data_IF_375399566229
#
_entry.id   IF_375399566229
#
_cell.length_a   1.000
_cell.length_b   1.000
_cell.length_c   1.000
_cell.angle_alpha   90.00
_cell.angle_beta   90.00
_cell.angle_gamma   90.00
#
_symmetry.space_group_name_H-M   'P 1'
#
loop_
_entity.id
_entity.type
_entity.pdbx_description
1 polymer ?
#
# COMPACT_ATOMS: atom_id res chain seq x y z
N UNK A 1 15.60 -0.74 5.51
CA UNK A 1 14.40 0.02 5.00
C UNK A 1 14.55 0.79 3.66
N UNK A 2 14.41 0.45 2.45
CA UNK A 2 14.87 0.81 0.78
C UNK A 2 14.46 2.17 0.52
N UNK A 3 13.88 3.27 1.32
CA UNK A 3 13.89 4.14 0.94
C UNK A 3 12.96 4.52 -0.43
N UNK A 4 12.45 3.42 -1.14
CA UNK A 4 11.66 3.51 -2.61
C UNK A 4 9.87 3.53 -1.96
N UNK A 5 9.51 3.86 -2.95
CA UNK A 5 8.04 4.10 -2.46
C UNK A 5 7.22 3.54 -3.87
N UNK A 6 6.27 2.21 -2.64
CA UNK A 6 5.65 0.76 -3.40
C UNK A 6 4.10 1.83 -3.61
N UNK A 7 3.63 2.21 -4.76
CA UNK A 7 2.34 2.78 -4.90
C UNK A 7 0.90 1.80 -5.00
N UNK A 8 1.38 0.47 -5.16
CA UNK A 8 0.33 -0.66 -5.06
C UNK A 8 -0.15 -0.37 -3.27
N UNK A 9 0.55 -0.14 -2.85
CA UNK A 9 0.67 0.38 -1.05
C UNK A 9 -0.87 1.63 -0.55
N UNK A 10 -0.60 2.31 -1.51
CA UNK A 10 -1.89 3.39 -1.57
C UNK A 10 -2.90 3.04 -2.78
N UNK A 11 -3.91 1.94 -2.61
CA UNK A 11 -4.81 1.63 -3.97
C UNK A 11 -5.37 3.07 -4.19
N UNK A 12 -5.77 3.10 -5.12
CA UNK A 12 -6.79 3.80 -5.48
C UNK A 12 -6.77 5.27 -5.06
N UNK A 13 -5.43 5.49 -4.90
CA UNK A 13 -5.46 7.03 -4.05
C UNK A 13 -6.25 8.08 -5.46
N UNK A 14 -5.71 7.61 -6.93
CA UNK A 14 -5.91 8.27 -7.80
C UNK A 14 -7.73 9.23 -8.70
N UNK A 15 -8.38 7.94 -7.57
CA UNK A 15 -9.98 8.49 -7.42
C UNK A 15 -10.73 9.45 -7.05
N UNK A 16 -9.19 9.72 -5.91
CA UNK A 16 -9.24 10.86 -4.64
C UNK A 16 -8.83 12.20 -5.59
N UNK A 17 -8.09 11.86 -5.89
CA UNK A 17 -6.86 13.31 -6.91
C UNK A 17 -7.93 14.36 -7.76
N UNK A 18 -7.77 15.23 -7.43
CA UNK A 18 -8.08 16.60 -8.20
C UNK A 18 -6.88 16.55 -9.53
N UNK A 19 -5.53 16.64 -8.94
CA UNK A 19 -4.82 16.60 -9.80
C UNK A 19 -3.39 16.14 -9.32
N UNK A 20 -2.77 16.23 -10.50
CA UNK A 20 -0.98 15.53 -10.16
C UNK A 20 -0.24 16.25 -11.09
N UNK A 21 0.79 16.75 -10.12
CA UNK A 21 1.53 17.81 -10.88
C UNK A 21 3.25 16.79 -11.09
N UNK A 22 3.90 17.14 -11.81
CA UNK A 22 5.03 16.40 -11.81
C UNK A 22 5.88 17.83 -12.61
N UNK A 23 7.26 17.48 -11.34
CA UNK A 23 8.49 18.65 -11.83
C UNK A 23 9.18 18.05 -11.86
N UNK A 24 10.03 17.68 -13.28
CA UNK A 24 11.45 17.56 -13.39
C UNK A 24 12.68 18.02 -13.23
N UNK A 25 13.95 16.99 -12.95
CA UNK A 25 14.97 17.95 -12.35
C UNK A 25 14.96 17.76 -10.54
N UNK A 26 16.10 18.45 -10.55
CA UNK A 26 16.42 18.72 -9.01
C UNK A 26 15.24 18.99 -8.51
N UNK A 27 14.02 18.42 -7.40
CA UNK A 27 13.09 19.48 -6.87
C UNK A 27 13.76 20.30 -5.68
N UNK A 28 12.39 20.88 -5.32
CA UNK A 28 12.39 22.70 -4.50
C UNK A 28 12.60 21.40 -3.04
N UNK A 29 13.66 21.55 -2.62
CA UNK A 29 13.67 20.93 -1.22
C UNK A 29 12.86 21.34 0.42
N UNK A 30 11.90 22.78 -0.50
CA UNK A 30 10.76 23.18 0.51
C UNK A 30 9.58 22.13 0.47
N UNK A 31 9.93 21.15 -0.40
CA UNK A 31 8.70 20.48 -0.35
C UNK A 31 9.04 18.50 -0.31
N UNK A 32 10.31 18.23 0.67
CA UNK A 32 11.11 17.46 1.29
C UNK A 32 12.48 17.41 0.64
N UNK A 33 12.77 16.25 0.77
CA UNK A 33 14.10 15.11 0.70
C UNK A 33 13.95 15.48 -0.78
N UNK A 34 15.29 16.41 -1.04
CA UNK A 34 15.36 16.59 -2.57
C UNK A 34 15.36 15.34 -3.73
N UNK A 35 14.71 15.18 -4.70
CA UNK A 35 14.91 14.11 -5.40
C UNK A 35 15.18 14.83 -6.73
N UNK A 36 16.44 13.89 -7.25
CA UNK A 36 17.23 14.81 -8.60
C UNK A 36 16.80 14.01 -9.55
N UNK A 37 15.68 13.01 -9.64
CA UNK A 37 15.19 12.87 -11.40
C UNK A 37 13.73 13.63 -11.45
N UNK A 38 12.54 14.07 -10.47
CA UNK A 38 11.21 14.53 -10.77
C UNK A 38 10.87 14.81 -9.23
N UNK A 39 10.31 15.29 -8.69
CA UNK A 39 8.81 15.32 -7.68
C UNK A 39 7.74 15.67 -8.05
N UNK A 40 6.62 14.54 -7.64
CA UNK A 40 5.45 14.57 -7.74
C UNK A 40 4.46 14.75 -6.51
N UNK A 41 3.49 15.92 -6.95
CA UNK A 41 2.63 16.76 -6.26
C UNK A 41 0.99 15.98 -6.53
N UNK A 42 0.94 15.70 -5.52
CA UNK A 42 -1.07 14.79 -5.55
C UNK A 42 -1.75 16.12 -4.62
N UNK A 43 -2.89 16.51 -5.25
CA UNK A 43 -3.57 17.32 -5.12
C UNK A 43 -4.93 16.11 -4.62
N UNK A 44 -5.33 15.77 -3.35
CA UNK A 44 -6.93 15.14 -3.08
C UNK A 44 -7.95 16.23 -3.73
N UNK A 45 -8.83 15.89 -3.88
CA UNK A 45 -10.57 16.47 -4.27
C UNK A 45 -10.09 17.39 -3.30
N UNK A 46 -10.58 18.77 -3.58
CA UNK A 46 -11.19 19.86 -2.78
C UNK A 46 -12.47 19.78 -2.45
N UNK A 47 -12.83 20.70 -1.76
CA UNK A 47 -14.71 20.73 -1.55
C UNK A 47 -15.31 21.62 -2.83
N UNK A 48 -16.16 20.92 -3.13
CA UNK A 48 -16.92 21.90 -3.88
C UNK A 48 -17.88 22.97 -3.60
N UNK A 49 -18.04 23.84 -4.54
CA UNK A 49 -19.03 25.19 -4.09
C UNK A 49 -20.35 24.56 -3.66
N UNK A 50 -20.85 23.37 -4.28
CA UNK A 50 -22.35 22.51 -3.92
C UNK A 50 -22.36 21.11 -3.54
N UNK A 51 -23.20 21.10 -3.07
CA UNK A 51 -23.17 19.20 -2.56
C UNK A 51 -23.66 18.47 -3.62
N UNK A 52 -22.55 17.55 -3.50
CA UNK A 52 -22.72 16.74 -4.79
C UNK A 52 -22.80 14.89 -4.55
N UNK A 53 -23.38 13.98 -5.31
CA UNK A 53 -23.33 12.94 -5.21
C UNK A 53 -23.07 12.13 -6.62
N UNK A 54 -21.85 11.40 -6.56
CA UNK A 54 -21.26 10.50 -7.80
C UNK A 54 -21.08 9.14 -7.46
N UNK A 55 -21.46 7.91 -8.21
CA UNK A 55 -21.11 6.98 -8.44
C UNK A 55 -20.78 6.51 -9.89
N UNK A 56 -19.43 5.74 -10.14
CA UNK A 56 -18.89 5.46 -11.24
C UNK A 56 -18.53 4.25 -10.86
N UNK A 57 -18.64 3.12 -11.83
CA UNK A 57 -18.31 1.88 -12.40
C UNK A 57 -17.59 1.43 -13.54
N UNK A 58 -16.69 0.69 -13.60
CA UNK A 58 -16.24 0.24 -14.67
C UNK A 58 -16.35 -1.35 -14.78
N UNK A 59 -16.08 -2.02 -15.99
CA UNK A 59 -15.61 -3.20 -16.39
C UNK A 59 -15.14 -3.90 -17.58
N UNK A 60 -14.42 -4.50 -17.33
CA UNK A 60 -13.23 -4.79 -18.49
C UNK A 60 -12.72 -6.57 -18.44
N UNK A 61 -11.64 -6.40 -19.26
CA UNK A 61 -11.13 -7.50 -19.67
C UNK A 61 -10.34 -8.64 -17.92
N UNK A 62 -10.31 -9.80 -18.01
CA UNK A 62 -10.18 -10.21 -16.73
C UNK A 62 -10.82 -9.88 -15.64
N UNK A 63 -11.81 -9.81 -15.94
CA UNK A 63 -12.75 -9.46 -14.66
C UNK A 63 -12.72 -8.44 -13.92
N UNK A 64 -12.11 -7.20 -14.56
CA UNK A 64 -11.71 -6.18 -13.91
C UNK A 64 -12.95 -5.35 -13.85
N UNK A 65 -13.18 -5.19 -12.44
CA UNK A 65 -13.96 -4.29 -12.01
C UNK A 65 -13.87 -2.96 -10.80
N UNK A 66 -13.48 -1.83 -11.72
CA UNK A 66 -13.36 -0.67 -10.75
C UNK A 66 -14.63 0.19 -10.47
N UNK A 67 -15.58 0.23 -9.16
CA UNK A 67 -16.07 1.29 -8.55
C UNK A 67 -16.10 2.18 -7.55
N UNK A 68 -16.54 3.46 -7.46
CA UNK A 68 -16.03 4.37 -6.88
C UNK A 68 -17.84 5.10 -6.99
N UNK A 69 -17.84 5.69 -5.39
CA UNK A 69 -19.15 5.85 -4.90
C UNK A 69 -18.40 7.32 -4.08
N UNK A 70 -19.14 8.73 -4.41
CA UNK A 70 -18.36 9.71 -3.64
C UNK A 70 -19.55 10.42 -3.06
N UNK A 71 -19.25 11.58 -2.26
CA UNK A 71 -20.28 12.55 -2.16
C UNK A 71 -19.85 13.72 -0.85
N UNK A 72 -20.45 14.44 -0.87
CA UNK A 72 -19.77 15.54 -0.39
C UNK A 72 -20.90 16.72 -0.13
N UNK A 73 -21.04 17.41 0.92
CA UNK A 73 -21.81 18.80 1.49
C UNK A 73 -21.40 20.01 0.51
N UNK A 74 -20.39 20.14 -0.29
CA UNK A 74 -19.87 21.19 -0.39
C UNK A 74 -19.78 22.06 0.31
N UNK A 75 -19.28 23.49 0.24
CA UNK A 75 -18.84 24.46 1.13
C UNK A 75 -20.21 25.08 1.97
N UNK A 76 -20.84 24.61 3.04
CA UNK A 76 -21.61 24.86 3.87
C UNK A 76 -21.64 27.14 4.22
N UNK A 77 -22.48 26.96 4.17
CA UNK A 77 -22.88 28.54 4.60
C UNK A 77 -21.98 29.43 5.93
N UNK A 78 -21.62 28.19 7.12
CA UNK A 78 -20.52 28.55 7.97
C UNK A 78 -18.60 28.44 7.61
N UNK A 79 -18.81 27.85 6.30
CA UNK A 79 -17.56 27.42 5.80
C UNK A 79 -16.95 25.76 5.67
N UNK A 80 -18.09 25.06 6.63
CA UNK A 80 -17.81 23.91 6.78
C UNK A 80 -18.00 22.85 5.48
N UNK A 81 -17.12 21.92 5.36
CA UNK A 81 -17.39 20.91 4.15
C UNK A 81 -16.99 19.69 4.69
N UNK A 82 -17.68 19.00 4.27
CA UNK A 82 -17.85 17.19 4.66
C UNK A 82 -17.53 16.40 2.80
N UNK A 83 -16.16 15.94 2.96
CA UNK A 83 -15.84 15.21 1.80
C UNK A 83 -16.35 13.59 2.32
N UNK A 84 -16.60 12.48 1.15
CA UNK A 84 -16.47 11.31 1.49
C UNK A 84 -16.31 10.62 0.03
N UNK A 85 -15.12 9.47 -0.35
CA UNK A 85 -14.85 8.52 -1.12
C UNK A 85 -14.79 7.39 -0.82
N UNK A 86 -15.42 6.60 -1.40
CA UNK A 86 -15.17 4.88 -1.24
C UNK A 86 -14.98 4.45 -2.55
N UNK A 87 -13.71 3.67 -2.43
CA UNK A 87 -13.53 2.76 -3.69
C UNK A 87 -13.44 1.10 -3.64
N UNK A 88 -13.73 0.71 -4.48
CA UNK A 88 -13.06 -1.10 -4.88
C UNK A 88 -13.01 -1.35 -6.07
N UNK A 89 -11.54 -1.81 -6.10
CA UNK A 89 -11.07 -2.06 -7.89
C UNK A 89 -10.66 -3.83 -7.54
N UNK A 90 -11.63 -4.65 -8.12
CA UNK A 90 -11.05 -6.19 -8.33
C UNK A 90 -10.61 -6.79 -9.71
N UNK A 91 -9.91 -7.24 -10.00
CA UNK A 91 -9.57 -8.26 -11.30
C UNK A 91 -8.46 -9.20 -11.33
N UNK A 92 -8.62 -10.54 -11.84
CA UNK A 92 -8.04 -11.80 -11.66
C UNK A 92 -6.74 -11.76 -12.43
N UNK A 93 -6.10 -10.43 -13.70
CA UNK A 93 -5.43 -10.32 -13.91
C UNK A 93 -5.26 -11.24 -15.05
N UNK A 94 -4.10 -10.82 -15.65
CA UNK A 94 -3.65 -11.62 -17.18
C UNK A 94 -2.58 -12.99 -16.85
N UNK A 95 -1.85 -12.57 -15.86
CA UNK A 95 -0.95 -13.78 -15.17
C UNK A 95 -1.11 -14.41 -14.36
N UNK A 96 -0.86 -15.84 -14.37
CA UNK A 96 -1.84 -16.87 -13.43
C UNK A 96 -1.51 -16.33 -12.09
N UNK A 97 -2.60 -16.81 -11.02
CA UNK A 97 -2.36 -16.20 -9.68
C UNK A 97 -2.10 -14.93 -9.08
N UNK A 98 -1.97 -13.58 -10.03
CA UNK A 98 -2.22 -12.66 -10.39
C UNK A 98 -3.30 -12.06 -10.33
N UNK A 99 -3.87 -11.44 -9.54
CA UNK A 99 -4.97 -10.61 -9.12
C UNK A 99 -4.64 -9.39 -8.72
N UNK A 100 -5.42 -8.70 -8.35
CA UNK A 100 -6.00 -7.89 -7.40
C UNK A 100 -6.97 -7.46 -6.47
N UNK A 101 -6.87 -6.94 -5.46
CA UNK A 101 -8.14 -6.87 -4.65
C UNK A 101 -8.59 -5.57 -3.58
N UNK A 102 -8.32 -4.67 -4.17
CA UNK A 102 -8.18 -3.01 -3.65
C UNK A 102 -9.14 -2.43 -3.40
N UNK A 103 -9.20 -2.01 -1.64
CA UNK A 103 -10.51 -0.72 -1.19
C UNK A 103 -9.27 0.37 -0.78
N UNK A 104 -10.49 1.52 -1.46
CA UNK A 104 -9.69 2.68 -0.54
C UNK A 104 -11.55 3.62 -0.29
N UNK A 105 -10.92 4.15 1.31
CA UNK A 105 -11.67 4.92 1.73
C UNK A 105 -10.84 6.38 2.04
N UNK A 106 -11.61 7.56 1.03
CA UNK A 106 -11.11 9.22 1.72
C UNK A 106 -12.34 9.79 2.72
N UNK A 107 -11.76 10.19 3.39
CA UNK A 107 -12.76 11.23 3.84
C UNK A 107 -11.91 12.32 4.52
N UNK A 108 -12.76 13.99 4.37
CA UNK A 108 -12.24 15.19 4.39
C UNK A 108 -13.23 15.80 5.16
N UNK A 109 -12.90 16.67 6.50
CA UNK A 109 -13.43 17.26 6.64
C UNK A 109 -12.75 18.73 6.75
N UNK A 110 -13.47 19.76 6.56
CA UNK A 110 -12.45 20.98 5.87
C UNK A 110 -13.58 21.92 6.41
N UNK A 111 -12.97 23.38 7.09
CA UNK A 111 -13.61 24.45 7.25
C UNK A 111 -12.30 25.43 6.39
N UNK A 112 -13.37 26.28 5.71
CA UNK A 112 -13.26 27.69 4.80
C UNK A 112 -13.73 28.78 5.50
N UNK A 113 -12.79 29.58 5.46
CA UNK A 113 -13.16 31.32 5.72
C UNK A 113 -12.22 32.39 4.79
N UNK A 114 -12.41 33.34 4.83
CA UNK A 114 -12.06 34.34 3.60
C UNK A 114 -10.45 34.21 3.64
N UNK A 115 -9.78 34.00 4.49
CA UNK A 115 -7.89 33.69 4.34
C UNK A 115 -7.33 32.46 4.91
N UNK A 116 -8.26 31.50 5.24
CA UNK A 116 -7.85 30.48 5.97
C UNK A 116 -8.52 28.75 5.64
N UNK A 117 -7.69 28.07 5.55
CA UNK A 117 -8.47 26.84 5.20
C UNK A 117 -7.88 25.60 6.44
N UNK A 118 -8.27 25.18 7.14
CA UNK A 118 -8.22 24.30 8.17
C UNK A 118 -8.59 22.44 7.14
N UNK A 119 -7.57 21.85 7.35
CA UNK A 119 -8.18 20.92 6.08
C UNK A 119 -7.92 19.39 7.54
N UNK A 120 -9.43 18.22 7.87
CA UNK A 120 -8.17 16.74 8.44
C UNK A 120 -9.21 16.14 7.40
N UNK A 121 -7.88 15.01 6.66
CA UNK A 121 -8.58 14.24 6.09
C UNK A 121 -7.61 13.08 6.32
N UNK A 122 -8.75 11.68 6.08
CA UNK A 122 -8.02 10.61 6.43
C UNK A 122 -8.27 9.52 5.49
N UNK A 123 -7.28 8.64 4.66
CA UNK A 123 -7.42 8.03 3.90
C UNK A 123 -7.07 6.39 4.50
N UNK A 124 -7.38 5.38 4.02
CA UNK A 124 -7.86 4.23 4.18
C UNK A 124 -7.50 3.27 3.13
N UNK A 125 -6.27 2.72 3.20
CA UNK A 125 -6.17 1.96 1.83
C UNK A 125 -5.92 0.37 2.18
N UNK A 126 -6.72 -0.48 1.27
CA UNK A 126 -6.65 -2.04 1.51
C UNK A 126 -6.40 -2.50 0.40
N UNK A 127 -4.94 -3.51 0.26
CA UNK A 127 -4.03 -4.10 -0.68
C UNK A 127 -4.29 -5.89 -0.77
N UNK A 128 -4.90 -6.55 -1.41
CA UNK A 128 -4.45 -7.73 -2.03
C UNK A 128 -4.62 -8.22 -3.01
N UNK A 129 -3.15 -8.54 -3.37
CA UNK A 129 -2.76 -9.10 -4.71
C UNK A 129 -1.83 -10.15 -4.57
N UNK A 130 -2.11 -10.97 -5.82
CA UNK A 130 -1.94 -12.44 -5.80
C UNK A 130 0.13 -12.20 -6.60
N UNK A 131 0.39 -12.87 -6.12
CA UNK A 131 2.12 -12.90 -6.43
C UNK A 131 2.60 -12.83 -7.69
N UNK A 132 3.35 -11.68 -8.53
CA UNK A 132 3.63 -12.06 -9.94
C UNK A 132 5.23 -11.63 -10.11
N UNK A 133 5.76 -11.52 -8.77
CA UNK A 133 7.25 -10.92 -8.97
C UNK A 133 7.96 -11.96 -9.21
N UNK A 134 7.90 -13.04 -9.26
CA UNK A 134 8.51 -14.20 -9.50
C UNK A 134 9.33 -14.75 -11.18
N UNK A 135 10.45 -14.05 -11.05
CA UNK A 135 11.28 -14.50 -12.58
C UNK A 135 10.70 -16.03 -13.10
N UNK A 136 10.24 -16.22 -14.26
CA UNK A 136 10.23 -17.46 -15.38
C UNK A 136 11.36 -17.31 -16.04
N UNK A 137 12.15 -18.51 -16.67
CA UNK A 137 12.90 -18.93 -17.50
C UNK A 137 12.72 -18.69 -18.94
N UNK A 138 13.59 -18.77 -19.76
CA UNK A 138 13.10 -18.82 -20.95
C UNK A 138 12.18 -20.15 -21.41
N UNK A 139 12.71 -21.41 -21.34
CA UNK A 139 12.25 -22.65 -20.89
C UNK A 139 10.88 -22.79 -20.51
N UNK A 140 10.74 -22.08 -19.46
CA UNK A 140 9.57 -21.89 -18.59
C UNK A 140 8.29 -21.97 -19.38
N UNK A 141 8.61 -20.56 -20.16
CA UNK A 141 7.63 -19.70 -21.28
C UNK A 141 7.64 -20.38 -22.27
N UNK A 142 8.04 -21.41 -22.99
CA UNK A 142 8.25 -22.16 -24.10
C UNK A 142 7.37 -22.86 -24.15
N UNK A 143 7.72 -23.63 -22.69
CA UNK A 143 6.25 -24.58 -22.02
C UNK A 143 4.69 -24.28 -21.79
N UNK A 144 4.66 -23.35 -20.82
CA UNK A 144 3.50 -22.94 -19.86
C UNK A 144 2.65 -21.95 -20.44
N UNK A 145 3.65 -21.15 -21.29
CA UNK A 145 3.13 -19.66 -22.00
C UNK A 145 3.47 -18.82 -21.47
N UNK A 146 2.71 -17.63 -21.97
CA UNK A 146 2.60 -16.18 -21.43
C UNK A 146 2.05 -15.83 -20.11
N UNK A 147 0.92 -16.41 -19.81
CA UNK A 147 0.28 -16.32 -18.52
C UNK A 147 0.97 -17.38 -17.31
N UNK A 148 2.26 -18.07 -17.54
CA UNK A 148 2.42 -19.29 -16.26
C UNK A 148 3.42 -17.65 -15.55
N UNK A 149 2.99 -18.41 -14.08
CA UNK A 149 3.18 -18.07 -13.37
C UNK A 149 3.79 -19.15 -11.75
N UNK A 150 4.76 -19.47 -11.45
CA UNK A 150 5.68 -20.32 -10.59
C UNK A 150 5.02 -19.78 -8.97
N UNK A 151 4.79 -18.84 -8.87
CA UNK A 151 4.01 -18.50 -7.34
C UNK A 151 2.69 -19.23 -7.11
N UNK A 152 3.34 -19.58 -5.78
CA UNK A 152 2.08 -20.79 -5.25
C UNK A 152 2.38 -21.98 -5.79
N UNK A 153 2.82 -21.91 -6.74
CA UNK A 153 2.82 -23.73 -7.56
C UNK A 153 3.71 -24.52 -6.55
N UNK A 154 2.12 -26.00 -6.22
CA UNK A 154 3.48 -26.80 -5.52
C UNK A 154 3.08 -28.51 -5.92
N UNK A 155 3.92 -28.99 -5.54
CA UNK A 155 3.73 -31.08 -6.17
C UNK A 155 3.70 -31.42 -4.81
N UNK A 156 2.32 -32.38 -5.01
CA UNK A 156 1.56 -33.11 -3.41
C UNK A 156 2.67 -34.33 -3.72
N UNK A 157 2.21 -35.38 -3.06
CA UNK A 157 2.76 -36.69 -2.64
C UNK A 157 2.75 -37.77 -3.62
N UNK A 158 1.39 -37.57 -4.66
CA UNK A 158 1.35 -38.52 -5.70
C UNK A 158 1.88 -37.43 -7.18
N UNK A 159 3.01 -36.46 -6.83
CA UNK A 159 3.64 -35.89 -7.90
C UNK A 159 2.73 -35.07 -8.67
N UNK A 160 1.30 -34.93 -8.18
CA UNK A 160 0.27 -33.81 -9.07
C UNK A 160 0.78 -32.35 -8.55
N UNK A 161 0.74 -31.27 -9.80
CA UNK A 161 1.41 -29.82 -9.69
C UNK A 161 -0.42 -29.50 -9.27
N UNK A 162 -0.36 -28.31 -7.96
CA UNK A 162 -1.16 -27.43 -7.39
C UNK A 162 -0.73 -26.31 -7.31
N UNK A 163 -1.52 -25.67 -7.11
CA UNK A 163 -1.48 -23.95 -7.12
C UNK A 163 -2.20 -23.53 -5.89
N UNK A 164 -0.99 -22.84 -4.64
CA UNK A 164 -1.91 -22.56 -3.28
C UNK A 164 -2.79 -20.94 -3.53
N UNK A 165 -3.56 -21.15 -3.36
CA UNK A 165 -4.59 -19.80 -3.87
C UNK A 165 -4.52 -18.20 -2.86
N UNK A 166 -3.69 -18.27 -1.76
CA UNK A 166 -3.57 -17.59 -0.75
C UNK A 166 -1.93 -17.13 -0.73
N UNK A 167 -1.34 -17.43 -2.12
CA UNK A 167 -0.12 -17.10 -2.13
C UNK A 167 0.01 -15.19 -2.32
N UNK A 168 0.05 -14.50 -1.83
CA UNK A 168 -0.55 -13.47 -1.48
C UNK A 168 0.37 -12.18 -1.04
N UNK A 169 0.18 -10.82 -1.85
CA UNK A 169 0.91 -9.38 -1.33
C UNK A 169 -0.38 -8.64 -0.64
N UNK A 170 0.21 -8.23 0.34
CA UNK A 170 -1.06 -7.93 1.85
C UNK A 170 -0.67 -6.72 2.28
N UNK A 171 -1.26 -5.38 1.97
CA UNK A 171 -0.96 -4.05 2.84
C UNK A 171 -1.86 -3.25 3.28
N UNK A 172 -1.76 -2.99 4.70
CA UNK A 172 -3.00 -1.80 5.40
C UNK A 172 -2.71 -0.65 5.46
N UNK A 173 -3.11 0.31 5.03
CA UNK A 173 -2.93 1.82 5.74
C UNK A 173 -3.30 2.88 6.30
N UNK A 174 -3.61 2.94 7.30
CA UNK A 174 -4.44 4.23 7.92
C UNK A 174 -3.46 5.44 7.58
N UNK A 175 -3.94 6.53 6.96
CA UNK A 175 -3.34 8.19 7.20
C UNK A 175 -3.80 9.16 7.44
N UNK A 176 -4.09 9.78 8.56
CA UNK A 176 -4.71 10.86 8.87
C UNK A 176 -3.83 11.93 8.33
N UNK A 177 -4.24 13.37 7.78
CA UNK A 177 -3.45 14.80 7.57
C UNK A 177 -4.28 15.86 8.31
N UNK A 178 -3.49 16.68 8.82
CA UNK A 178 -3.80 18.10 9.32
C UNK A 178 -3.27 18.83 8.24
N UNK A 179 -4.11 19.52 7.43
CA UNK A 179 -3.56 20.71 6.82
C UNK A 179 -4.11 22.30 7.27
N UNK A 180 -3.46 23.09 7.42
CA UNK A 180 -3.79 24.30 7.94
C UNK A 180 -3.14 25.28 7.02
N UNK A 181 -3.72 26.08 5.93
CA UNK A 181 -2.84 27.25 5.40
C UNK A 181 -3.99 28.86 5.40
N UNK A 182 -3.35 29.88 5.78
CA UNK A 182 -3.68 31.01 6.09
C UNK A 182 -3.18 31.80 5.60
N UNK A 183 -3.11 32.82 5.28
CA UNK A 183 -3.00 34.30 4.71
C UNK A 183 -2.88 35.15 5.84
N UNK A 184 -1.87 35.43 6.51
CA UNK A 184 -1.13 36.37 7.75
C UNK A 184 -1.31 37.68 7.17
N UNK A 185 -0.85 38.11 5.82
CA UNK A 185 -1.29 39.49 5.33
C UNK A 185 -1.59 39.14 3.89
N UNK A 186 -2.05 40.04 2.91
CA UNK A 186 -1.67 40.45 1.53
C UNK A 186 -0.59 39.91 0.95
N UNK A 187 1.05 39.97 1.63
CA UNK A 187 2.16 39.48 1.01
C UNK A 187 2.53 38.06 1.60
N UNK A 188 2.31 37.63 2.80
CA UNK A 188 2.61 36.09 3.12
C UNK A 188 1.65 35.52 3.75
N UNK A 189 1.85 33.71 3.33
CA UNK A 189 0.97 32.78 3.63
C UNK A 189 1.91 32.06 4.62
N UNK A 190 0.80 31.50 5.36
CA UNK A 190 1.55 30.23 5.75
C UNK A 190 0.63 28.48 5.53
N UNK A 191 1.68 28.03 5.67
CA UNK A 191 1.15 26.13 5.14
C UNK A 191 2.04 25.65 6.49
N UNK A 192 0.82 24.73 6.58
CA UNK A 192 1.77 23.91 7.88
C UNK A 192 0.66 22.70 7.38
N UNK A 193 1.82 21.51 7.78
CA UNK A 193 1.11 19.70 7.38
C UNK A 193 1.50 18.92 8.73
N UNK A 194 0.66 17.68 8.99
CA UNK A 194 1.28 17.00 10.06
C UNK A 194 0.50 15.76 9.56
N UNK A 195 0.98 14.44 9.34
CA UNK A 195 0.66 13.38 8.70
C UNK A 195 1.20 12.17 9.22
N UNK A 196 0.09 11.38 10.18
CA UNK A 196 0.73 10.02 10.07
C UNK A 196 0.23 9.37 9.80
N UNK A 197 1.04 7.83 9.05
CA UNK A 197 0.37 6.94 8.73
C UNK A 197 1.26 5.83 9.46
N UNK A 198 0.12 4.70 9.63
CA UNK A 198 0.09 3.21 10.38
C UNK A 198 -0.10 2.58 9.14
N UNK A 199 1.29 1.85 9.04
CA UNK A 199 1.59 0.57 8.03
C UNK A 199 1.18 -0.53 8.49
N UNK A 200 0.63 -1.50 7.94
CA UNK A 200 0.33 -2.95 8.52
C UNK A 200 0.81 -3.30 6.73
N UNK A 201 1.62 -5.03 6.43
CA UNK A 201 1.84 -5.64 5.58
C UNK A 201 2.25 -7.34 6.16
N UNK A 202 2.02 -7.95 4.77
CA UNK A 202 2.64 -8.82 4.92
C UNK A 202 2.69 -9.62 3.61
N UNK A 203 3.41 -10.33 3.24
CA UNK A 203 3.21 -11.43 2.46
C UNK A 203 2.95 -12.92 2.84
N UNK A 204 2.35 -13.50 1.89
CA UNK A 204 1.85 -15.39 2.40
C UNK A 204 2.35 -15.73 1.32
N UNK A 205 2.99 -16.91 1.56
CA UNK A 205 3.73 -18.31 1.16
C UNK A 205 3.23 -19.31 1.31
N UNK A 206 3.11 -20.29 0.38
CA UNK A 206 3.32 -21.45 0.45
C UNK A 206 4.72 -22.44 0.33
N UNK A 207 5.50 -22.38 1.12
CA UNK A 207 6.78 -22.77 1.19
C UNK A 207 6.78 -24.61 0.90
N UNK A 208 6.80 -24.85 -0.47
CA UNK A 208 6.80 -26.42 -0.93
C UNK A 208 7.71 -26.44 -2.06
N UNK A 209 8.58 -27.39 -2.25
CA UNK A 209 9.54 -26.94 -2.98
C UNK A 209 9.29 -27.35 -4.61
N UNK A 210 8.95 -26.29 -5.14
CA UNK A 210 8.26 -26.45 -6.57
C UNK A 210 8.56 -27.26 -7.70
N UNK A 211 10.09 -27.46 -7.86
CA UNK A 211 10.80 -28.30 -8.89
C UNK A 211 11.07 -29.60 -8.56
N UNK A 212 10.41 -30.53 -7.56
CA UNK A 212 10.69 -32.10 -7.03
C UNK A 212 11.73 -32.20 -6.45
N UNK A 213 11.52 -33.10 -5.81
CA UNK A 213 12.51 -33.59 -4.93
C UNK A 213 12.51 -34.25 -3.55
N UNK A 214 13.52 -34.41 -2.90
CA UNK A 214 13.40 -35.25 -1.30
C UNK A 214 13.18 -34.27 -0.22
N UNK A 215 13.66 -32.69 -0.94
CA UNK A 215 13.76 -31.72 -0.33
C UNK A 215 12.38 -30.73 0.11
N UNK A 216 11.16 -31.55 0.59
CA UNK A 216 9.79 -30.85 0.13
C UNK A 216 9.80 -30.00 1.41
N UNK A 217 9.52 -28.19 1.20
CA UNK A 217 9.44 -27.29 2.13
C UNK A 217 10.20 -26.69 2.66
N UNK A 218 10.39 -26.12 3.72
CA UNK A 218 11.15 -25.14 4.25
C UNK A 218 12.16 -25.63 5.72
N UNK A 219 13.23 -25.76 6.03
CA UNK A 219 14.09 -26.00 7.38
C UNK A 219 13.22 -25.43 8.57
N UNK A 220 13.41 -26.22 9.47
CA UNK A 220 12.75 -25.65 10.71
C UNK A 220 14.23 -24.55 11.36
N UNK A 221 15.06 -24.79 10.90
CA UNK A 221 16.20 -24.38 11.69
C UNK A 221 15.83 -22.77 11.15
N UNK A 222 15.02 -22.38 9.66
CA UNK A 222 15.58 -20.85 8.97
C UNK A 222 14.68 -20.10 10.26
N UNK A 223 13.59 -21.02 11.28
CA UNK A 223 13.07 -20.12 11.92
C UNK A 223 12.53 -20.14 13.51
N UNK A 224 13.88 -20.58 13.51
CA UNK A 224 14.59 -20.68 15.60
C UNK A 224 14.31 -22.32 15.63
N UNK A 225 13.77 -23.22 14.69
CA UNK A 225 12.88 -24.37 15.44
C UNK A 225 14.01 -25.76 15.22
N UNK A 226 13.48 -26.50 16.18
CA UNK A 226 14.06 -27.45 15.91
C UNK A 226 13.66 -28.70 14.61
N UNK A 227 14.42 -29.61 14.33
CA UNK A 227 13.44 -30.56 13.98
C UNK A 227 12.30 -31.29 14.77
N UNK A 228 11.38 -31.73 13.82
CA UNK A 228 9.94 -32.33 14.70
C UNK A 228 10.31 -33.67 14.21
N UNK A 229 9.58 -34.84 15.14
CA UNK A 229 9.29 -35.89 15.45
C UNK A 229 7.92 -36.48 15.32
N UNK A 230 7.58 -36.53 14.13
CA UNK A 230 6.52 -37.19 13.76
C UNK A 230 5.95 -38.36 13.55
N UNK A 231 5.07 -39.43 14.64
CA UNK A 231 4.77 -40.37 14.40
C UNK A 231 6.03 -41.49 14.13
N UNK A 232 7.19 -41.32 15.07
CA UNK A 232 8.63 -41.79 15.53
C UNK A 232 9.57 -41.46 14.07
N UNK A 233 9.00 -40.62 13.09
CA UNK A 233 10.36 -40.13 12.06
C UNK A 233 10.38 -38.85 11.99
N UNK A 234 11.85 -38.07 11.96
CA UNK A 234 12.55 -36.79 12.32
C UNK A 234 12.35 -36.28 11.14
N UNK A 235 11.60 -35.14 10.99
CA UNK A 235 12.26 -34.19 9.86
C UNK A 235 12.54 -32.77 10.11
N UNK A 236 13.90 -32.69 9.22
CA UNK A 236 14.57 -31.02 9.30
C UNK A 236 13.70 -30.33 8.15
N UNK A 237 12.77 -30.61 7.89
CA UNK A 237 12.18 -29.72 7.02
C UNK A 237 10.51 -29.95 7.04
N UNK A 238 9.87 -28.83 6.70
CA UNK A 238 8.12 -29.43 6.19
C UNK A 238 7.54 -28.50 5.21
N UNK A 239 6.70 -29.01 4.51
CA UNK A 239 5.36 -27.56 3.64
C UNK A 239 4.88 -27.41 5.25
N UNK A 240 5.07 -25.95 4.58
CA UNK A 240 4.54 -24.54 5.54
C UNK A 240 3.63 -23.57 5.14
N UNK A 241 3.03 -22.89 5.29
CA UNK A 241 2.71 -21.39 4.98
C UNK A 241 2.91 -20.20 6.12
N UNK A 242 4.07 -19.36 4.85
CA UNK A 242 5.02 -18.60 5.84
C UNK A 242 4.37 -17.35 5.65
N UNK A 243 3.80 -16.34 6.87
CA UNK A 243 4.04 -15.12 6.45
C UNK A 243 4.94 -14.24 6.98
N UNK A 244 5.36 -13.27 5.90
CA UNK A 244 6.39 -12.13 6.24
C UNK A 244 5.90 -10.87 6.46
N UNK A 245 5.77 -10.36 8.25
CA UNK A 245 5.10 -9.50 7.78
C UNK A 245 5.81 -8.37 8.35
N UNK A 246 5.45 -6.52 8.46
CA UNK A 246 5.87 -5.37 8.21
C UNK A 246 4.78 -4.49 9.35
N UNK A 247 4.93 -4.20 9.88
CA UNK A 247 4.17 -2.65 10.90
C UNK A 247 5.02 -1.74 10.45
N UNK A 248 4.69 -0.35 11.26
CA UNK A 248 5.37 0.94 10.90
C UNK A 248 4.12 2.14 11.30
N UNK A 249 4.99 2.90 11.78
CA UNK A 249 4.79 4.42 11.74
C UNK A 249 5.39 5.60 11.17
N UNK A 250 4.77 6.11 10.38
CA UNK A 250 5.19 7.50 9.66
C UNK A 250 4.98 8.44 10.30
N UNK A 251 4.95 9.49 10.83
CA UNK A 251 4.99 10.48 11.04
C UNK A 251 6.00 11.66 10.18
N UNK A 252 4.95 12.97 9.37
CA UNK A 252 5.88 13.95 9.14
C UNK A 252 5.10 15.43 9.43
N UNK A 253 6.11 15.90 9.49
CA UNK A 253 6.11 17.61 9.98
C UNK A 253 6.07 18.23 8.68
N UNK A 254 5.37 19.54 8.68
CA UNK A 254 5.74 20.54 7.55
C UNK A 254 5.50 21.68 7.90
N UNK A 255 5.99 22.59 7.59
CA UNK A 255 5.57 24.50 7.78
C UNK A 255 6.75 25.29 6.90
N UNK A 256 5.95 26.06 6.29
CA UNK A 256 6.11 26.55 4.95
C UNK A 256 5.31 28.34 5.03
N UNK A 257 6.21 28.97 4.57
CA UNK A 257 6.11 30.80 4.56
C UNK A 257 6.05 30.69 3.34
N UNK A 258 5.57 31.61 2.71
CA UNK A 258 5.25 32.08 0.95
C UNK A 258 5.18 33.76 1.02
N UNK A 259 6.28 34.31 0.92
CA UNK A 259 5.98 35.72 0.84
C UNK A 259 6.18 36.11 -0.55
N UNK A 260 4.93 36.69 -1.34
CA UNK A 260 5.22 37.40 -2.71
C UNK A 260 5.22 39.29 -2.27
N UNK A 261 6.10 40.07 -2.61
CA UNK A 261 5.77 41.01 -2.91
C UNK A 261 6.14 41.77 -3.98
N UNK A 262 5.49 42.85 -4.97
CA UNK A 262 6.45 43.13 -6.75
C UNK A 262 7.01 42.46 -7.21
N UNK A 263 7.85 41.99 -7.47
CA UNK A 263 9.25 40.76 -8.21
C UNK A 263 9.73 40.02 -7.20
N UNK A 264 9.34 39.97 -5.96
CA UNK A 264 10.25 39.43 -5.21
C UNK A 264 9.39 38.37 -4.72
N UNK A 265 10.08 36.67 -4.85
CA UNK A 265 8.96 35.75 -4.77
C UNK A 265 9.81 35.01 -3.16
N UNK A 266 9.39 34.29 -2.11
CA UNK A 266 10.57 33.81 -1.37
C UNK A 266 9.59 32.73 -0.50
N UNK A 267 10.31 31.61 -0.74
CA UNK A 267 9.48 30.89 0.41
C UNK A 267 10.60 30.19 1.21
N UNK A 268 10.24 29.93 2.28
CA UNK A 268 11.04 29.05 3.58
C UNK A 268 10.59 28.19 4.28
N UNK A 269 10.90 27.10 5.25
CA UNK A 269 10.54 25.81 5.41
C UNK A 269 11.36 25.03 6.01
N UNK A 270 10.66 24.13 6.67
CA UNK A 270 10.94 22.89 7.05
C UNK A 270 9.65 21.81 7.28
N UNK A 271 10.80 20.10 6.64
CA UNK A 271 10.37 19.53 6.67
C UNK A 271 11.22 18.32 8.07
N UNK A 272 10.37 18.22 8.89
CA UNK A 272 10.34 16.84 9.93
C UNK A 272 9.77 15.26 9.33
N UNK A 273 10.21 14.32 9.31
CA UNK A 273 9.74 13.34 9.08
C UNK A 273 10.81 12.20 10.08
N UNK A 274 9.47 11.04 10.81
CA UNK A 274 9.91 10.00 11.67
C UNK A 274 9.60 8.60 11.15
N UNK A 275 9.82 7.71 11.09
CA UNK A 275 9.53 6.42 10.74
C UNK A 275 9.96 5.09 11.54
N UNK A 276 9.09 4.56 12.23
CA UNK A 276 9.30 3.59 13.05
C UNK A 276 8.67 1.66 12.55
N UNK A 277 9.33 1.02 12.34
CA UNK A 277 8.63 0.09 11.74
C UNK A 277 10.08 -1.35 11.82
N UNK A 278 8.72 -2.38 11.84
CA UNK A 278 9.36 -3.80 12.90
C UNK A 278 9.08 -4.92 11.75
N UNK A 279 9.75 -5.77 11.58
CA UNK A 279 9.35 -7.07 11.16
C UNK A 279 9.76 -8.08 11.65
N UNK A 280 8.61 -9.20 11.67
CA UNK A 280 8.46 -10.63 11.99
C UNK A 280 7.88 -11.51 11.09
N UNK A 281 8.00 -12.71 11.36
CA UNK A 281 7.11 -13.73 10.35
C UNK A 281 6.26 -14.58 11.38
N UNK A 282 5.53 -15.37 10.59
CA UNK A 282 4.71 -16.22 11.15
C UNK A 282 4.33 -17.57 10.32
N UNK A 283 4.18 -18.55 11.03
CA UNK A 283 3.63 -19.50 10.76
C UNK A 283 2.18 -20.25 10.75
N UNK A 284 1.57 -19.72 9.93
CA UNK A 284 0.12 -20.26 10.11
C UNK A 284 -0.07 -21.75 10.11
N UNK A 285 0.93 -22.41 8.89
CA UNK A 285 0.29 -23.72 8.94
C UNK A 285 1.65 -24.31 8.70
N UNK A 286 2.08 -25.52 9.69
CA UNK A 286 2.95 -26.45 9.19
C UNK A 286 2.98 -27.98 8.88
N UNK A 287 2.74 -28.63 7.94
CA UNK A 287 2.60 -30.15 7.63
C UNK A 287 3.31 -30.96 8.87
N UNK A 288 4.84 -31.06 9.36
CA UNK A 288 4.78 -31.72 10.12
C UNK A 288 5.43 -31.76 11.85
N UNK A 289 4.46 -31.05 12.28
CA UNK A 289 4.03 -30.55 13.53
C UNK A 289 4.30 -30.90 14.47
N UNK A 290 4.72 -31.49 15.52
CA UNK A 290 4.15 -32.36 17.09
C UNK A 290 4.10 -30.80 18.00
N UNK A 291 5.00 -30.33 18.61
CA UNK A 291 5.17 -29.45 19.54
C UNK A 291 4.61 -27.81 19.28
N UNK A 292 5.21 -27.46 17.95
CA UNK A 292 5.12 -25.71 17.26
C UNK A 292 3.64 -25.34 17.49
N UNK A 293 3.34 -24.36 18.55
CA UNK A 293 1.78 -23.74 18.32
C UNK A 293 1.49 -23.31 17.15
N UNK A 294 0.26 -22.94 16.91
CA UNK A 294 -0.43 -22.15 15.99
C UNK A 294 -0.03 -20.72 15.77
N UNK A 295 0.08 -19.91 14.48
CA UNK A 295 0.78 -19.27 13.95
C UNK A 295 2.05 -18.85 15.15
N UNK A 296 2.91 -19.67 14.99
CA UNK A 296 4.49 -19.51 15.48
C UNK A 296 5.20 -17.97 14.84
N UNK A 297 5.71 -17.73 15.79
CA UNK A 297 6.02 -16.14 15.78
C UNK A 297 7.50 -16.25 15.67
N UNK A 298 8.42 -15.93 14.34
CA UNK A 298 9.92 -15.59 14.58
C UNK A 298 10.41 -14.29 14.46
#
# INVERSE_FOLDING_TARGET
ESQEVYWVNLPDLSSSLQSIQVQRGVGTSTNGAAAFGASISMKTAGARSTAYGEASTSAGSYHTFSSTIAAGSGILKNGLSLDARYSRNTGDGYIRNGFVDHSNLYAALSHYTDNQLLRLSYINGRQKTGITWEGISPEDLEKEGRRYNPAGKYIDEADNVHYYDNETDNYFSHIVQLLFTRDLNSHLSLNANLSYNNGFGYYENYRSDPYGGFKRGDKFSKYGLPDQTVNGVTYSRSPLIRQKLMRNDFYVANLAFLYTKNALDWSFGGMYSFYDGDHYGKLPWIKFNQNIPEDYEW
#
